data_IF_893628361865
#
_entry.id   IF_893628361865
#
_cell.length_a   1.000
_cell.length_b   1.000
_cell.length_c   1.000
_cell.angle_alpha   90.00
_cell.angle_beta   90.00
_cell.angle_gamma   90.00
#
_symmetry.space_group_name_H-M   'P 1'
#
loop_
_entity.id
_entity.type
_entity.pdbx_description
1 polymer ?
#
# COMPACT_ATOMS: atom_id res chain seq x y z
N UNK A 1 6.74 -1.06 16.29
CA UNK A 1 7.43 -0.50 14.77
C UNK A 1 6.58 0.41 13.75
N UNK A 2 7.29 0.90 13.20
CA UNK A 2 6.46 2.43 12.27
C UNK A 2 6.89 1.82 11.28
N UNK A 3 5.72 1.41 10.06
CA UNK A 3 5.43 0.85 8.63
C UNK A 3 5.22 2.57 7.97
N UNK A 4 6.03 3.13 6.81
CA UNK A 4 5.59 3.76 5.39
C UNK A 4 5.67 3.38 4.88
N UNK A 5 4.22 3.01 3.82
CA UNK A 5 3.81 2.80 2.81
C UNK A 5 4.09 3.68 2.08
N UNK A 6 4.04 3.55 0.67
CA UNK A 6 4.27 4.36 -0.51
C UNK A 6 3.37 4.03 -1.63
N UNK A 7 3.19 5.04 -2.99
CA UNK A 7 2.42 4.76 -3.34
C UNK A 7 3.15 4.14 -4.95
N UNK A 8 3.92 3.32 -4.45
CA UNK A 8 4.43 2.39 -5.41
C UNK A 8 6.19 2.77 -5.78
N UNK A 9 7.15 2.72 -6.75
CA UNK A 9 8.18 2.63 -6.86
C UNK A 9 8.76 3.76 -6.77
N UNK A 10 8.01 4.86 -7.92
CA UNK A 10 8.52 6.14 -8.34
C UNK A 10 7.93 6.94 -7.03
N UNK A 11 7.28 6.65 -5.95
CA UNK A 11 7.30 7.62 -4.78
C UNK A 11 8.38 7.30 -3.61
N UNK A 12 8.61 6.34 -3.57
CA UNK A 12 9.61 5.32 -2.73
C UNK A 12 10.85 5.91 -3.08
N UNK A 13 11.02 6.26 -4.66
CA UNK A 13 12.43 7.05 -4.92
C UNK A 13 12.51 8.49 -4.27
N UNK A 14 11.14 9.15 -4.22
CA UNK A 14 11.27 10.33 -3.83
C UNK A 14 11.45 10.77 -2.44
N UNK A 15 10.88 9.64 -1.73
CA UNK A 15 11.17 10.01 -0.20
C UNK A 15 11.58 8.78 0.60
N UNK A 16 13.14 8.42 -0.26
CA UNK A 16 13.97 7.24 0.45
C UNK A 16 14.57 7.69 1.33
N UNK A 17 14.74 9.09 1.15
CA UNK A 17 15.46 9.98 1.73
C UNK A 17 15.36 10.50 3.47
N UNK A 18 13.90 10.21 3.47
CA UNK A 18 12.64 10.38 4.50
C UNK A 18 12.91 9.69 5.96
N UNK A 19 12.42 8.20 5.47
CA UNK A 19 12.43 7.34 6.05
C UNK A 19 12.73 6.01 5.12
N UNK A 20 12.59 4.63 5.14
CA UNK A 20 12.50 3.21 5.16
C UNK A 20 11.33 3.30 4.11
N UNK A 21 11.29 3.39 3.40
CA UNK A 21 9.76 3.50 2.13
C UNK A 21 9.59 2.15 1.79
N UNK A 22 8.65 1.44 2.01
CA UNK A 22 7.76 -0.17 1.41
C UNK A 22 6.39 0.62 0.01
N UNK A 23 7.25 0.27 -1.30
CA UNK A 23 6.34 0.31 -2.57
C UNK A 23 5.06 -0.57 -2.39
N UNK A 24 4.16 -0.04 -2.29
CA UNK A 24 2.76 -0.90 -2.94
C UNK A 24 2.47 -0.43 -4.34
N UNK A 25 3.18 -1.84 -4.90
CA UNK A 25 3.17 -1.80 -6.56
C UNK A 25 1.87 -2.30 -7.25
N UNK A 26 0.78 -1.86 -7.28
CA UNK A 26 -0.49 -2.57 -7.31
C UNK A 26 -1.29 -1.25 -8.01
N UNK A 27 -2.50 -2.07 -8.83
CA UNK A 27 -3.17 -0.63 -9.06
C UNK A 27 -4.71 -1.22 -9.29
N UNK A 28 -5.22 -0.99 -7.80
CA UNK A 28 -6.37 -1.62 -7.69
C UNK A 28 -7.44 -0.99 -8.44
N UNK A 29 -7.23 0.25 -9.58
CA UNK A 29 -8.23 0.80 -9.86
C UNK A 29 -8.60 0.02 -11.44
N UNK A 30 -7.95 -1.22 -11.22
CA UNK A 30 -8.04 -1.81 -12.34
C UNK A 30 -8.45 -3.60 -11.90
N UNK A 31 -9.66 -3.53 -12.72
CA UNK A 31 -10.42 -5.27 -11.95
C UNK A 31 -10.88 -4.86 -10.96
N UNK A 32 -11.17 -6.11 -10.20
CA UNK A 32 -11.96 -5.80 -8.95
C UNK A 32 -11.43 -7.55 -8.05
N UNK A 33 -11.80 -7.37 -6.83
CA UNK A 33 -11.30 -8.52 -6.17
C UNK A 33 -12.18 -9.39 -5.39
N UNK A 34 -12.42 -10.86 -4.95
CA UNK A 34 -13.50 -11.31 -4.26
C UNK A 34 -13.30 -11.95 -3.07
N UNK A 35 -11.37 -12.26 -2.84
CA UNK A 35 -11.07 -12.85 -1.96
C UNK A 35 -10.42 -11.88 -0.83
N UNK A 36 -10.16 -12.53 0.39
CA UNK A 36 -9.50 -11.69 1.50
C UNK A 36 -8.06 -10.99 0.98
N UNK A 37 -7.99 -9.55 1.13
CA UNK A 37 -6.49 -8.94 0.35
C UNK A 37 -5.60 -9.56 1.00
N UNK A 38 -4.64 -10.07 -0.56
CA UNK A 38 -3.21 -10.24 0.04
C UNK A 38 -3.24 -11.68 0.36
N UNK A 39 -3.92 -12.39 0.64
CA UNK A 39 -3.85 -14.02 0.63
C UNK A 39 -3.76 -14.67 -1.06
N UNK A 40 -3.28 -16.00 -0.68
CA UNK A 40 -3.13 -17.01 -1.77
C UNK A 40 -4.18 -16.41 -3.18
N UNK A 41 -5.57 -16.70 -2.75
CA UNK A 41 -6.56 -16.22 -3.66
C UNK A 41 -6.42 -15.26 -4.22
N UNK A 42 -6.43 -14.11 -3.40
CA UNK A 42 -6.48 -12.56 -3.92
C UNK A 42 -5.00 -12.32 -4.87
N UNK A 43 -3.81 -12.97 -4.71
CA UNK A 43 -2.78 -12.73 -5.70
C UNK A 43 -3.04 -13.54 -6.66
N UNK A 44 -3.27 -14.55 -6.63
CA UNK A 44 -3.84 -15.60 -8.10
C UNK A 44 -4.83 -14.76 -8.33
N UNK A 45 -5.83 -13.98 -8.63
CA UNK A 45 -7.32 -13.46 -8.77
C UNK A 45 -6.14 -12.24 -9.27
N UNK A 46 -5.32 -11.51 -8.94
CA UNK A 46 -5.02 -10.02 -9.17
C UNK A 46 -3.84 -10.19 -10.18
N UNK A 47 -2.98 -11.25 -9.93
CA UNK A 47 -2.11 -11.61 -11.29
C UNK A 47 -2.90 -11.97 -12.57
N UNK A 48 -4.15 -12.66 -12.57
CA UNK A 48 -4.73 -12.79 -13.62
C UNK A 48 -5.49 -11.16 -14.57
N UNK A 49 -5.64 -10.37 -13.20
CA UNK A 49 -6.36 -9.58 -14.07
C UNK A 49 -5.26 -8.53 -14.84
N UNK A 50 -3.49 -8.68 -14.21
CA UNK A 50 -3.09 -7.81 -14.87
C UNK A 50 -2.38 -8.62 -16.09
N UNK A 51 -2.30 -9.83 -16.33
CA UNK A 51 -2.33 -10.20 -17.37
C UNK A 51 -0.64 -10.93 -17.03
N UNK A 52 -0.06 -11.29 -15.62
CA UNK A 52 0.78 -11.67 -15.34
C UNK A 52 1.25 -13.20 -14.32
N UNK A 53 2.09 -13.92 -14.16
CA UNK A 53 2.28 -15.34 -13.65
C UNK A 53 2.23 -14.47 -12.05
N UNK A 54 1.87 -15.67 -10.76
CA UNK A 54 2.10 -15.14 -9.80
C UNK A 54 2.82 -15.00 -9.08
N UNK A 55 4.30 -15.71 -9.59
CA UNK A 55 5.48 -15.45 -9.28
C UNK A 55 5.83 -14.04 -9.39
N UNK A 56 5.61 -13.80 -11.00
CA UNK A 56 5.81 -12.18 -10.96
C UNK A 56 5.04 -11.23 -9.89
N UNK A 57 3.84 -11.25 -9.89
CA UNK A 57 2.82 -10.40 -8.89
C UNK A 57 3.87 -10.57 -7.77
N UNK A 58 3.97 -11.46 -7.16
CA UNK A 58 4.27 -11.77 -5.87
C UNK A 58 5.81 -11.26 -5.73
N UNK A 59 6.75 -11.22 -6.55
CA UNK A 59 7.83 -10.79 -6.75
C UNK A 59 7.71 -9.01 -6.87
N UNK A 60 6.61 -8.53 -7.60
CA UNK A 60 7.05 -7.35 -7.20
C UNK A 60 6.27 -6.40 -6.52
N UNK A 61 5.46 -7.41 -5.65
CA UNK A 61 5.13 -6.94 -4.69
C UNK A 61 5.84 -7.29 -3.30
N UNK A 62 6.67 -8.13 -3.28
CA UNK A 62 7.14 -8.34 -2.70
C UNK A 62 7.85 -7.97 -0.81
N UNK A 63 8.16 -6.69 -0.93
CA UNK A 63 8.50 -5.65 -0.25
C UNK A 63 7.41 -5.55 0.97
N UNK A 64 6.44 -5.50 0.22
CA UNK A 64 5.24 -5.06 1.02
C UNK A 64 4.25 -6.29 1.10
N UNK A 65 4.46 -7.43 0.68
CA UNK A 65 3.88 -8.68 1.25
C UNK A 65 4.93 -9.21 2.66
N UNK A 66 6.28 -9.09 2.59
CA UNK A 66 7.24 -9.58 3.53
C UNK A 66 6.92 -8.75 5.11
N UNK A 67 6.40 -7.35 5.07
CA UNK A 67 5.99 -6.71 6.29
C UNK A 67 4.58 -7.43 7.14
N UNK A 68 3.64 -7.93 5.90
CA UNK A 68 1.86 -8.56 6.58
C UNK A 68 2.13 -9.20 8.15
N UNK A 69 3.17 -10.70 8.10
CA UNK A 69 3.45 -11.33 8.86
C UNK A 69 3.88 -10.59 10.16
N UNK A 70 4.41 -9.99 9.78
CA UNK A 70 5.34 -9.20 11.33
C UNK A 70 4.10 -7.61 11.62
N UNK A 71 3.13 -7.37 11.25
CA UNK A 71 2.54 -6.43 12.02
C UNK A 71 1.85 -6.74 13.12
N UNK A 72 2.21 -6.03 13.93
CA UNK A 72 1.25 -5.88 15.59
C UNK A 72 0.24 -4.86 15.89
N UNK A 73 -0.72 -4.98 16.70
CA UNK A 73 -1.79 -4.20 16.47
C UNK A 73 -0.79 -2.49 17.00
N UNK A 74 0.12 -2.65 18.02
CA UNK A 74 0.81 -1.43 18.35
C UNK A 74 1.51 -0.87 17.45
N UNK A 75 1.46 -1.38 16.08
CA UNK A 75 2.35 -1.33 15.36
C UNK A 75 1.90 0.23 14.39
N UNK A 76 2.12 1.12 13.81
CA UNK A 76 1.96 2.10 13.05
C UNK A 76 1.96 2.11 11.76
N UNK A 77 0.93 2.73 10.90
CA UNK A 77 1.19 2.42 9.87
C UNK A 77 0.80 4.00 9.15
N UNK A 78 1.87 4.45 8.61
CA UNK A 78 1.84 5.64 7.50
C UNK A 78 1.59 5.52 6.13
N UNK A 79 0.74 6.18 5.37
CA UNK A 79 0.20 5.71 3.67
C UNK A 79 0.82 7.23 3.54
N UNK A 80 1.41 6.67 1.73
CA UNK A 80 1.83 8.32 1.33
C UNK A 80 1.44 7.87 -0.08
N UNK A 81 -0.14 8.87 -0.18
CA UNK A 81 -0.44 8.18 -1.36
C UNK A 81 -1.10 9.98 -2.37
N UNK A 82 -1.21 9.88 -3.66
CA UNK A 82 -1.49 10.96 -4.57
C UNK A 82 -3.29 10.76 -4.61
N UNK A 83 -3.36 11.55 -5.13
CA UNK A 83 -5.10 12.16 -5.38
C UNK A 83 -5.87 11.44 -6.48
N UNK A 84 -4.82 10.84 -7.53
CA UNK A 84 -5.27 9.92 -8.97
C UNK A 84 -6.33 9.00 -8.52
N UNK A 85 -6.85 8.48 -9.57
CA UNK A 85 -7.65 7.16 -9.31
C UNK A 85 -6.91 6.21 -8.86
N UNK A 86 -5.88 5.56 -9.27
CA UNK A 86 -4.85 4.73 -8.55
C UNK A 86 -4.72 4.55 -7.53
N UNK A 87 -4.34 5.71 -7.06
CA UNK A 87 -4.08 6.22 -5.48
C UNK A 87 -4.80 5.79 -4.63
N UNK A 88 -6.31 6.58 -5.00
CA UNK A 88 -7.42 6.51 -4.14
C UNK A 88 -7.94 5.05 -4.19
N UNK A 89 -8.18 4.27 -4.74
CA UNK A 89 -8.33 2.89 -5.14
C UNK A 89 -7.43 2.27 -3.90
N UNK A 90 -6.11 2.17 -4.34
CA UNK A 90 -4.89 1.40 -3.83
C UNK A 90 -5.31 1.83 -2.10
N UNK A 91 -4.96 3.21 -1.55
CA UNK A 91 -4.92 3.48 -0.57
C UNK A 91 -6.16 3.80 0.48
N UNK A 92 -7.92 3.21 -0.45
CA UNK A 92 -8.76 2.82 0.35
C UNK A 92 -8.98 1.27 0.52
N UNK A 93 -8.50 0.41 -0.24
CA UNK A 93 -7.99 -0.72 -0.25
C UNK A 93 -6.97 -1.10 1.56
N UNK A 94 -6.17 -0.09 1.16
CA UNK A 94 -5.15 -0.54 2.49
C UNK A 94 -5.64 0.14 3.80
N UNK A 95 -6.18 1.34 3.89
CA UNK A 95 -7.28 1.79 5.05
C UNK A 95 -8.55 0.23 5.33
N UNK A 96 -9.07 0.17 4.53
CA UNK A 96 -9.46 -1.23 4.82
C UNK A 96 -9.19 -2.44 5.20
N UNK A 97 -8.01 -2.48 4.81
CA UNK A 97 -7.08 -3.69 5.64
C UNK A 97 -6.49 -3.79 6.86
N UNK A 98 -6.06 -2.56 6.66
CA UNK A 98 -5.38 -2.17 8.07
C UNK A 98 -6.02 -1.96 9.34
N UNK A 99 -7.18 -1.48 9.29
CA UNK A 99 -8.12 -0.88 10.11
C UNK A 99 -7.93 -1.90 11.42
N UNK A 100 -8.35 -2.90 11.03
CA UNK A 100 -8.54 -4.00 12.17
C UNK A 100 -7.87 -4.82 12.27
N UNK A 101 -5.83 -3.97 11.87
CA UNK A 101 -4.94 -5.13 12.37
C UNK A 101 -4.29 -4.15 13.42
N UNK A 102 -4.18 -2.70 13.08
CA UNK A 102 -3.52 -1.88 13.79
C UNK A 102 -4.42 -0.78 14.24
N UNK A 103 -3.66 -0.22 15.92
CA UNK A 103 -4.49 0.94 16.10
C UNK A 103 -4.20 1.81 16.11
N UNK A 104 -3.20 2.31 14.72
CA UNK A 104 -3.02 3.86 14.38
C UNK A 104 -2.35 3.50 12.87
N UNK A 105 -3.22 4.30 11.88
CA UNK A 105 -3.01 4.79 10.75
C UNK A 105 -2.83 6.60 10.38
N UNK A 106 -2.13 6.72 9.56
CA UNK A 106 -1.86 7.71 9.50
C UNK A 106 -1.73 8.45 7.65
N UNK A 107 -2.74 8.65 7.25
CA UNK A 107 -2.49 9.18 5.49
C UNK A 107 -2.04 9.92 5.48
N UNK A 108 -1.36 10.14 4.58
CA UNK A 108 -0.78 11.89 3.66
C UNK A 108 -0.74 12.00 2.48
N UNK A 109 -1.03 13.03 2.20
CA UNK A 109 -1.81 12.91 0.71
C UNK A 109 -0.31 13.87 0.18
N UNK A 110 0.29 13.37 -1.13
CA UNK A 110 1.50 13.92 -1.25
C UNK A 110 1.55 14.21 -2.44
N UNK A 111 2.10 15.14 -3.27
CA UNK A 111 2.39 15.44 -4.60
C UNK A 111 3.57 14.23 -4.91
N UNK A 112 2.83 13.76 -6.53
CA UNK A 112 3.36 12.63 -6.85
C UNK A 112 4.62 13.16 -7.49
N UNK A 113 4.71 14.04 -7.79
CA UNK A 113 5.50 14.60 -8.68
C UNK A 113 7.29 14.80 -7.73
N UNK A 114 6.89 15.82 -7.16
CA UNK A 114 8.33 16.29 -6.09
C UNK A 114 7.85 15.56 -4.33
N UNK A 115 6.67 14.49 -3.88
CA UNK A 115 6.87 14.01 -3.05
C UNK A 115 6.75 15.18 -1.70
N UNK A 116 6.54 15.86 -2.26
CA UNK A 116 5.97 17.21 -1.04
C UNK A 116 4.51 16.95 -0.27
N UNK A 117 4.93 16.73 1.12
CA UNK A 117 3.07 16.40 1.47
C UNK A 117 2.12 17.68 1.43
N UNK A 118 1.35 17.34 1.30
CA UNK A 118 0.09 18.53 1.37
C UNK A 118 -1.02 18.65 2.01
N UNK A 119 -1.15 17.10 2.44
CA UNK A 119 -2.11 17.28 4.17
C UNK A 119 -1.76 15.80 4.79
N UNK A 120 -2.17 15.65 6.07
CA UNK A 120 -1.93 14.18 6.81
C UNK A 120 -3.43 14.35 7.51
N UNK A 121 -3.75 13.20 7.70
CA UNK A 121 -4.45 13.18 9.18
C UNK A 121 -4.64 11.42 9.77
N UNK A 122 -4.84 11.63 11.24
CA UNK A 122 -5.48 10.21 11.58
C UNK A 122 -6.33 9.80 10.89
N UNK A 123 -6.66 8.13 10.40
CA UNK A 123 -7.46 7.73 9.88
C UNK A 123 -8.14 6.74 10.99
N UNK A 124 -7.66 5.77 11.79
CA UNK A 124 -7.53 5.37 12.67
C UNK A 124 -7.65 5.44 14.30
N UNK A 125 -8.46 4.84 15.29
CA UNK A 125 -8.23 4.81 16.49
C UNK A 125 -8.87 4.43 17.58
#
# INVERSE_FOLDING_TARGET
MVYHIVAGEAMKKLLKDRFDAIPFNEDMSKGSYSYEPFSFDFIKERSAVHGVTIEDYASNMNEFLSILPKIHKNDVIHLYFGDDAVCKSNSELLIAYFKDKVDTIFFHQVDEYKGIELSSKIINH
#
